data_IF_108594429321
#
_entry.id   IF_108594429321
#
_cell.length_a   1.000
_cell.length_b   1.000
_cell.length_c   1.000
_cell.angle_alpha   90.00
_cell.angle_beta   90.00
_cell.angle_gamma   90.00
#
_symmetry.space_group_name_H-M   'P 1'
#
loop_
_entity.id
_entity.type
_entity.pdbx_description
1 polymer ?
2 non-polymer ?
3 non-polymer ?
4 water ?
#
# COMPACT_ATOMS: atom_id res chain seq x y z
N UNK A 8 22.11 12.41 15.33
CA UNK A 8 21.54 13.70 14.92
C UNK A 8 22.25 14.23 13.66
N UNK A 9 21.83 15.40 13.14
CA UNK A 9 20.43 15.73 12.84
C UNK A 9 20.28 16.12 11.37
N UNK A 10 19.38 15.48 10.65
CA UNK A 10 18.04 16.02 10.40
C UNK A 10 18.01 17.20 9.42
N UNK A 11 18.73 18.26 9.74
CA UNK A 11 18.72 19.47 8.93
C UNK A 11 19.28 19.11 7.56
N UNK A 12 20.25 18.20 7.59
CA UNK A 12 20.97 17.76 6.42
C UNK A 12 20.06 16.93 5.49
N UNK A 13 19.48 15.84 5.99
CA UNK A 13 18.53 15.05 5.19
C UNK A 13 17.68 15.99 4.36
N UNK A 14 17.20 17.07 4.96
CA UNK A 14 16.30 17.97 4.25
C UNK A 14 17.00 18.68 3.10
N UNK A 15 18.24 19.10 3.33
CA UNK A 15 19.06 19.70 2.27
C UNK A 15 19.14 18.76 1.10
N UNK A 16 19.53 17.52 1.41
CA UNK A 16 19.69 16.49 0.41
C UNK A 16 18.42 16.32 -0.40
N UNK A 17 17.30 16.22 0.30
CA UNK A 17 16.04 15.94 -0.36
C UNK A 17 15.65 17.15 -1.20
N UNK A 18 15.84 18.33 -0.63
CA UNK A 18 15.57 19.55 -1.35
C UNK A 18 16.41 19.70 -2.61
N UNK A 19 17.71 19.43 -2.48
CA UNK A 19 18.65 19.49 -3.61
C UNK A 19 18.22 18.54 -4.73
N UNK A 20 17.92 17.32 -4.32
CA UNK A 20 17.51 16.26 -5.22
C UNK A 20 16.25 16.67 -5.98
N UNK A 21 15.25 17.17 -5.25
CA UNK A 21 14.01 17.58 -5.90
C UNK A 21 14.20 18.74 -6.85
N UNK A 22 15.08 19.69 -6.51
CA UNK A 22 15.35 20.79 -7.40
C UNK A 22 16.02 20.30 -8.68
N UNK A 23 16.93 19.34 -8.54
CA UNK A 23 17.56 18.80 -9.73
C UNK A 23 16.47 18.22 -10.61
N UNK A 24 15.56 17.40 -10.06
CA UNK A 24 14.50 16.85 -10.90
C UNK A 24 13.62 17.95 -11.47
N UNK A 25 13.33 18.94 -10.65
CA UNK A 25 12.42 20.02 -11.02
C UNK A 25 12.90 20.77 -12.29
N UNK A 26 14.21 20.87 -12.45
CA UNK A 26 14.79 21.65 -13.54
C UNK A 26 15.43 20.86 -14.70
N UNK A 27 15.18 19.55 -14.81
CA UNK A 27 15.63 18.78 -15.94
C UNK A 27 17.09 18.42 -15.87
N UNK A 28 17.65 18.34 -14.68
CA UNK A 28 19.08 18.04 -14.54
C UNK A 28 19.34 16.56 -14.30
N UNK A 29 18.32 15.84 -13.84
CA UNK A 29 18.38 14.40 -13.72
C UNK A 29 17.40 13.74 -14.71
N UNK A 30 17.81 12.61 -15.26
CA UNK A 30 16.99 11.95 -16.26
C UNK A 30 15.72 11.41 -15.66
N UNK A 31 14.65 11.63 -16.41
CA UNK A 31 13.38 11.03 -16.12
C UNK A 31 13.06 10.13 -17.30
N UNK A 32 12.99 8.82 -17.08
CA UNK A 32 12.78 7.87 -18.17
C UNK A 32 11.30 7.60 -18.38
N UNK A 33 10.94 7.12 -19.56
CA UNK A 33 9.53 6.95 -19.89
C UNK A 33 9.22 5.60 -20.50
N UNK A 34 8.24 4.92 -19.89
CA UNK A 34 7.72 3.68 -20.41
C UNK A 34 6.69 4.00 -21.48
N UNK A 35 6.60 3.11 -22.48
CA UNK A 35 5.69 3.29 -23.62
C UNK A 35 4.25 2.90 -23.37
N UNK A 36 3.84 2.68 -22.11
CA UNK A 36 2.41 2.62 -21.79
C UNK A 36 2.14 3.55 -20.61
N UNK A 37 0.87 3.85 -20.33
CA UNK A 37 0.59 4.76 -19.23
C UNK A 37 1.01 4.19 -17.89
N UNK A 38 1.39 5.09 -16.99
CA UNK A 38 1.85 4.77 -15.68
C UNK A 38 1.15 5.71 -14.70
N UNK A 39 0.44 5.10 -13.77
CA UNK A 39 -0.10 5.76 -12.61
C UNK A 39 0.79 5.50 -11.40
N UNK A 40 1.10 6.57 -10.68
CA UNK A 40 1.82 6.40 -9.43
C UNK A 40 0.94 6.60 -8.22
N UNK A 41 1.09 5.71 -7.24
CA UNK A 41 0.49 5.91 -5.96
C UNK A 41 1.64 6.04 -5.01
N UNK A 42 1.59 7.02 -4.12
CA UNK A 42 2.64 7.11 -3.14
C UNK A 42 2.18 7.99 -2.00
N UNK A 43 3.08 8.26 -1.07
CA UNK A 43 2.75 9.09 0.07
C UNK A 43 4.01 9.84 0.51
N UNK A 44 3.89 10.64 1.56
CA UNK A 44 4.95 11.56 1.96
C UNK A 44 5.68 11.11 3.20
N UNK A 45 5.19 10.05 3.84
CA UNK A 45 5.73 9.67 5.13
C UNK A 45 5.91 8.18 5.27
N UNK A 46 6.73 7.80 6.22
CA UNK A 46 6.91 6.39 6.56
C UNK A 46 5.84 6.08 7.59
N UNK A 47 5.46 4.80 7.76
CA UNK A 47 4.50 4.42 8.78
C UNK A 47 3.15 4.00 8.21
N UNK A 48 3.00 4.05 6.90
CA UNK A 48 1.84 3.49 6.24
C UNK A 48 0.77 4.53 6.00
N UNK A 49 0.22 4.55 4.79
CA UNK A 49 -0.84 5.49 4.45
C UNK A 49 -2.01 4.88 3.67
N UNK A 50 -2.16 3.57 3.71
CA UNK A 50 -3.16 2.92 2.89
C UNK A 50 -2.89 2.86 1.40
N UNK A 51 -1.63 2.88 1.02
CA UNK A 51 -1.25 2.80 -0.38
C UNK A 51 -1.62 1.48 -1.01
N UNK A 52 -1.31 0.38 -0.34
CA UNK A 52 -1.64 -0.93 -0.89
C UNK A 52 -3.13 -1.06 -1.16
N UNK A 53 -3.94 -0.63 -0.21
CA UNK A 53 -5.38 -0.64 -0.35
C UNK A 53 -5.88 0.19 -1.50
N UNK A 54 -5.28 1.36 -1.67
CA UNK A 54 -5.66 2.23 -2.77
C UNK A 54 -5.23 1.61 -4.11
N UNK A 55 -4.06 1.00 -4.15
CA UNK A 55 -3.62 0.28 -5.34
C UNK A 55 -4.62 -0.80 -5.72
N UNK A 56 -5.08 -1.57 -4.74
CA UNK A 56 -6.06 -2.61 -5.04
C UNK A 56 -7.38 -2.02 -5.58
N UNK A 57 -7.78 -0.91 -5.02
CA UNK A 57 -8.98 -0.22 -5.47
C UNK A 57 -8.82 0.20 -6.91
N UNK A 58 -7.69 0.84 -7.21
CA UNK A 58 -7.37 1.27 -8.55
C UNK A 58 -7.38 0.07 -9.51
N UNK A 59 -6.74 -1.02 -9.11
CA UNK A 59 -6.68 -2.20 -9.97
C UNK A 59 -8.07 -2.68 -10.33
N UNK A 60 -9.00 -2.60 -9.39
CA UNK A 60 -10.39 -2.96 -9.65
C UNK A 60 -11.11 -1.99 -10.57
N UNK A 61 -10.76 -0.71 -10.51
CA UNK A 61 -11.29 0.26 -11.45
C UNK A 61 -10.87 -0.11 -12.87
N UNK A 62 -9.67 -0.67 -12.98
CA UNK A 62 -8.97 -0.77 -14.25
C UNK A 62 -9.15 -2.16 -14.86
N UNK A 63 -10.17 -2.88 -14.41
CA UNK A 63 -10.31 -4.31 -14.65
C UNK A 63 -10.45 -4.62 -16.14
N UNK A 64 -10.90 -3.62 -16.91
CA UNK A 64 -11.03 -3.78 -18.36
C UNK A 64 -9.67 -3.69 -19.07
N UNK A 65 -8.59 -3.45 -18.32
CA UNK A 65 -7.25 -3.37 -18.91
C UNK A 65 -6.31 -4.43 -18.31
N UNK A 66 -5.24 -4.76 -19.03
CA UNK A 66 -4.20 -5.61 -18.46
C UNK A 66 -3.31 -4.76 -17.59
N UNK A 67 -3.34 -5.05 -16.29
CA UNK A 67 -2.66 -4.22 -15.30
C UNK A 67 -1.45 -4.92 -14.70
N UNK A 68 -0.38 -4.17 -14.51
CA UNK A 68 0.79 -4.67 -13.82
C UNK A 68 1.21 -3.67 -12.75
N UNK A 69 1.43 -4.18 -11.54
CA UNK A 69 1.84 -3.34 -10.42
C UNK A 69 3.36 -3.45 -10.36
N UNK A 70 4.04 -2.31 -10.30
CA UNK A 70 5.49 -2.26 -10.13
C UNK A 70 5.84 -1.85 -8.74
N UNK A 71 6.53 -2.77 -8.05
CA UNK A 71 6.73 -2.63 -6.64
C UNK A 71 8.22 -2.80 -6.38
N UNK A 72 8.70 -2.16 -5.32
CA UNK A 72 10.01 -2.44 -4.75
C UNK A 72 10.14 -3.84 -4.14
N UNK A 73 9.07 -4.34 -3.52
CA UNK A 73 9.15 -5.52 -2.67
C UNK A 73 10.06 -5.46 -1.45
N UNK A 74 9.69 -4.64 -0.47
CA UNK A 74 10.56 -4.39 0.67
C UNK A 74 10.81 -5.68 1.43
N UNK A 75 12.07 -5.90 1.80
CA UNK A 75 12.46 -6.94 2.74
C UNK A 75 12.53 -8.32 2.08
N UNK A 76 12.34 -8.38 0.78
CA UNK A 76 12.28 -9.66 0.09
C UNK A 76 13.65 -10.34 0.08
N UNK A 77 13.65 -11.66 0.18
CA UNK A 77 14.82 -12.46 -0.16
C UNK A 77 14.85 -12.85 -1.64
N UNK A 78 15.03 -11.87 -2.49
CA UNK A 78 15.67 -12.04 -3.78
C UNK A 78 16.19 -10.71 -4.23
N UNK A 79 16.83 -10.68 -5.39
CA UNK A 79 17.75 -9.62 -5.73
C UNK A 79 17.30 -8.86 -6.96
N UNK A 80 17.01 -9.59 -8.01
CA UNK A 80 16.94 -8.97 -9.31
C UNK A 80 15.62 -8.29 -9.55
N UNK A 81 15.36 -7.93 -10.78
CA UNK A 81 14.01 -7.75 -11.23
C UNK A 81 13.28 -9.07 -11.21
N UNK A 82 12.10 -9.09 -10.59
CA UNK A 82 11.38 -10.35 -10.42
C UNK A 82 9.91 -10.24 -10.72
N UNK A 83 9.41 -11.18 -11.51
CA UNK A 83 7.98 -11.29 -11.73
C UNK A 83 7.40 -12.09 -10.57
N UNK A 84 6.56 -11.44 -9.78
CA UNK A 84 5.98 -12.07 -8.60
C UNK A 84 4.74 -12.83 -9.01
N UNK A 85 3.96 -12.22 -9.89
CA UNK A 85 2.73 -12.81 -10.33
C UNK A 85 2.46 -12.45 -11.80
N UNK A 86 2.06 -13.42 -12.60
CA UNK A 86 1.57 -13.13 -13.93
C UNK A 86 0.07 -13.35 -13.94
N UNK A 87 -0.68 -12.26 -13.98
CA UNK A 87 -2.11 -12.32 -14.21
C UNK A 87 -2.72 -13.31 -13.24
N UNK A 88 -2.25 -13.25 -12.00
CA UNK A 88 -2.73 -14.07 -10.90
C UNK A 88 -2.01 -15.38 -10.64
N UNK A 89 -1.10 -15.80 -11.52
CA UNK A 89 -0.29 -16.97 -11.24
C UNK A 89 0.93 -16.52 -10.44
N UNK A 90 0.91 -16.79 -9.14
CA UNK A 90 2.03 -16.50 -8.25
C UNK A 90 3.28 -17.32 -8.61
N UNK A 91 4.41 -16.66 -8.88
CA UNK A 91 5.61 -17.37 -9.32
C UNK A 91 6.55 -17.63 -8.17
N UNK A 92 6.33 -16.97 -7.05
CA UNK A 92 7.27 -17.06 -5.94
C UNK A 92 6.55 -17.13 -4.59
N UNK A 93 7.31 -17.48 -3.57
CA UNK A 93 6.84 -17.43 -2.19
C UNK A 93 6.77 -15.97 -1.70
N UNK A 94 6.05 -15.76 -0.60
CA UNK A 94 5.88 -14.41 -0.06
C UNK A 94 7.21 -13.85 0.42
N UNK A 95 8.06 -14.71 0.97
CA UNK A 95 9.39 -14.30 1.41
C UNK A 95 10.24 -13.80 0.22
N UNK A 96 10.14 -14.46 -0.93
CA UNK A 96 10.86 -14.00 -2.14
C UNK A 96 10.30 -12.70 -2.71
N UNK A 97 8.98 -12.55 -2.66
CA UNK A 97 8.32 -11.39 -3.22
C UNK A 97 8.41 -10.16 -2.35
N UNK A 98 8.47 -10.35 -1.04
CA UNK A 98 8.17 -9.28 -0.09
C UNK A 98 6.68 -9.37 0.25
N UNK A 99 6.33 -9.16 1.51
CA UNK A 99 4.94 -9.41 1.95
C UNK A 99 3.93 -8.55 1.15
N UNK A 100 4.24 -7.29 0.86
CA UNK A 100 3.24 -6.46 0.17
C UNK A 100 3.04 -6.79 -1.32
N UNK A 101 4.13 -7.02 -2.07
CA UNK A 101 3.81 -7.49 -3.43
C UNK A 101 3.02 -8.81 -3.45
N UNK A 102 3.39 -9.76 -2.58
CA UNK A 102 2.69 -11.04 -2.51
C UNK A 102 1.19 -10.81 -2.14
N UNK A 103 0.94 -9.89 -1.21
CA UNK A 103 -0.43 -9.63 -0.70
C UNK A 103 -1.29 -9.08 -1.84
N UNK A 104 -0.72 -8.15 -2.57
CA UNK A 104 -1.40 -7.59 -3.74
C UNK A 104 -1.67 -8.65 -4.82
N UNK A 105 -0.65 -9.46 -5.13
CA UNK A 105 -0.81 -10.53 -6.09
C UNK A 105 -1.91 -11.45 -5.63
N UNK A 106 -1.89 -11.81 -4.35
CA UNK A 106 -2.86 -12.76 -3.83
C UNK A 106 -4.30 -12.26 -3.80
N UNK A 107 -4.49 -10.97 -3.56
CA UNK A 107 -5.82 -10.41 -3.45
C UNK A 107 -6.31 -9.91 -4.81
N UNK A 108 -5.39 -9.84 -5.80
CA UNK A 108 -5.72 -9.37 -7.14
C UNK A 108 -5.39 -10.45 -8.19
N UNK A 109 -6.21 -11.49 -8.27
CA UNK A 109 -5.95 -12.63 -9.16
C UNK A 109 -6.01 -12.28 -10.65
N UNK A 110 -6.33 -11.03 -11.02
CA UNK A 110 -6.40 -10.68 -12.42
C UNK A 110 -5.19 -9.78 -12.87
N UNK A 111 -4.29 -9.44 -11.91
CA UNK A 111 -3.23 -8.41 -12.09
C UNK A 111 -1.83 -9.04 -12.09
N UNK A 112 -0.86 -8.47 -12.80
CA UNK A 112 0.52 -8.92 -12.65
C UNK A 112 1.23 -8.07 -11.64
N UNK A 113 2.28 -8.62 -11.03
CA UNK A 113 3.06 -7.90 -10.04
C UNK A 113 4.51 -8.17 -10.33
N UNK A 114 5.29 -7.09 -10.40
CA UNK A 114 6.73 -7.18 -10.61
C UNK A 114 7.45 -6.43 -9.53
N UNK A 115 8.51 -7.01 -9.00
CA UNK A 115 9.34 -6.30 -8.03
C UNK A 115 10.69 -5.94 -8.62
N UNK A 116 11.00 -4.64 -8.61
CA UNK A 116 12.34 -4.16 -8.95
C UNK A 116 12.66 -2.89 -8.18
N UNK A 117 13.91 -2.69 -7.81
CA UNK A 117 14.34 -1.41 -7.23
C UNK A 117 14.17 -0.30 -8.27
N UNK A 118 14.54 -0.64 -9.49
CA UNK A 118 14.43 0.28 -10.60
C UNK A 118 13.14 -0.04 -11.35
N UNK A 119 12.13 0.82 -11.16
CA UNK A 119 10.80 0.53 -11.66
C UNK A 119 10.75 0.48 -13.19
N UNK A 120 11.52 1.37 -13.83
CA UNK A 120 11.59 1.40 -15.30
C UNK A 120 12.02 0.02 -15.80
N UNK A 121 13.07 -0.53 -15.19
CA UNK A 121 13.55 -1.89 -15.49
C UNK A 121 12.49 -2.96 -15.27
N UNK A 122 11.74 -2.83 -14.18
CA UNK A 122 10.64 -3.75 -13.96
C UNK A 122 9.63 -3.66 -15.08
N UNK A 123 9.32 -2.42 -15.48
CA UNK A 123 8.32 -2.19 -16.52
C UNK A 123 8.76 -2.75 -17.87
N UNK A 124 10.04 -2.58 -18.23
CA UNK A 124 10.55 -3.13 -19.48
C UNK A 124 10.47 -4.65 -19.51
N UNK A 125 10.79 -5.28 -18.37
CA UNK A 125 10.66 -6.72 -18.26
C UNK A 125 9.19 -7.18 -18.39
N UNK A 126 8.28 -6.49 -17.71
CA UNK A 126 6.87 -6.79 -17.84
C UNK A 126 6.37 -6.64 -19.27
N UNK A 127 6.79 -5.58 -19.95
CA UNK A 127 6.32 -5.33 -21.32
C UNK A 127 6.71 -6.47 -22.22
N UNK A 128 7.93 -6.97 -22.00
CA UNK A 128 8.47 -8.04 -22.79
C UNK A 128 7.68 -9.33 -22.57
N UNK A 129 7.42 -9.67 -21.31
CA UNK A 129 6.86 -10.98 -20.94
C UNK A 129 5.32 -10.98 -20.73
N UNK A 130 4.76 -9.86 -20.27
CA UNK A 130 3.34 -9.81 -19.87
C UNK A 130 2.41 -8.92 -20.70
N UNK A 131 2.96 -8.03 -21.52
CA UNK A 131 2.17 -7.15 -22.39
C UNK A 131 1.10 -6.29 -21.70
N UNK A 132 1.49 -5.63 -20.53
CA UNK A 132 0.40 -4.85 -19.89
C UNK A 132 0.00 -3.53 -20.57
N UNK A 133 -1.24 -3.09 -20.35
CA UNK A 133 -1.74 -1.83 -20.90
C UNK A 133 -1.60 -0.65 -19.94
N UNK A 134 -1.29 -0.92 -18.68
CA UNK A 134 -1.12 0.16 -17.70
C UNK A 134 -0.28 -0.34 -16.52
N UNK A 135 0.67 0.47 -16.08
CA UNK A 135 1.40 0.19 -14.85
C UNK A 135 0.92 1.05 -13.69
N UNK A 136 0.85 0.44 -12.51
CA UNK A 136 0.64 1.17 -11.27
C UNK A 136 1.88 1.01 -10.40
N UNK A 137 2.46 2.10 -9.98
CA UNK A 137 3.52 2.05 -9.05
C UNK A 137 2.93 2.10 -7.66
N UNK A 138 3.34 1.21 -6.79
CA UNK A 138 2.67 1.02 -5.53
C UNK A 138 3.23 1.91 -4.46
N UNK A 139 4.49 2.29 -4.61
CA UNK A 139 5.09 3.34 -3.80
C UNK A 139 6.02 4.30 -4.58
N UNK A 140 5.43 5.17 -5.40
CA UNK A 140 6.14 5.78 -6.50
C UNK A 140 6.49 7.26 -6.44
N UNK A 141 6.08 7.96 -5.39
CA UNK A 141 6.08 9.41 -5.42
C UNK A 141 7.48 10.04 -5.42
N UNK A 142 8.38 9.42 -4.66
CA UNK A 142 9.78 9.78 -4.53
C UNK A 142 10.64 9.24 -5.72
N UNK A 143 10.09 8.30 -6.48
CA UNK A 143 10.81 7.69 -7.60
C UNK A 143 10.68 8.51 -8.87
N UNK A 144 11.29 9.68 -8.87
CA UNK A 144 11.09 10.68 -9.90
C UNK A 144 11.61 10.25 -11.26
N UNK A 145 12.61 9.38 -11.26
CA UNK A 145 13.29 9.00 -12.48
C UNK A 145 12.37 8.22 -13.40
N UNK A 146 11.22 7.77 -12.90
CA UNK A 146 10.23 7.18 -13.80
C UNK A 146 9.07 8.13 -14.02
N UNK A 147 8.88 8.53 -15.29
CA UNK A 147 7.73 9.34 -15.67
C UNK A 147 6.44 8.69 -15.27
N UNK A 148 5.49 9.45 -14.72
CA UNK A 148 4.16 8.96 -14.49
C UNK A 148 3.20 9.89 -15.18
N UNK A 149 2.12 9.34 -15.70
CA UNK A 149 1.08 10.13 -16.36
C UNK A 149 0.04 10.65 -15.41
N UNK A 150 -0.10 9.99 -14.26
CA UNK A 150 -0.97 10.49 -13.22
C UNK A 150 -0.24 10.24 -11.87
N UNK A 151 0.00 11.30 -11.12
CA UNK A 151 0.77 11.21 -9.89
C UNK A 151 -0.21 11.39 -8.72
N UNK A 152 -0.51 10.30 -8.04
CA UNK A 152 -1.47 10.33 -6.96
C UNK A 152 -0.76 10.26 -5.63
N UNK A 153 -1.00 11.26 -4.79
CA UNK A 153 -0.40 11.34 -3.46
C UNK A 153 -1.45 11.09 -2.37
N UNK A 154 -1.13 10.15 -1.51
CA UNK A 154 -1.93 9.85 -0.32
C UNK A 154 -1.41 10.62 0.89
N UNK A 155 -2.32 11.22 1.63
CA UNK A 155 -1.97 11.97 2.81
C UNK A 155 -2.88 11.53 3.95
N UNK A 156 -2.35 11.48 5.16
CA UNK A 156 -3.17 11.18 6.33
C UNK A 156 -3.00 12.33 7.31
N UNK A 157 -3.97 12.48 8.20
CA UNK A 157 -4.04 13.65 9.07
C UNK A 157 -2.73 13.94 9.78
N UNK A 158 -2.13 12.88 10.28
CA UNK A 158 -0.89 12.98 11.02
C UNK A 158 0.19 13.73 10.22
N UNK A 159 0.28 13.46 8.92
CA UNK A 159 1.26 14.11 8.05
C UNK A 159 1.30 15.63 8.19
N UNK A 160 0.12 16.22 8.37
CA UNK A 160 -0.02 17.67 8.31
C UNK A 160 0.71 18.43 9.40
N UNK A 161 1.08 17.74 10.47
CA UNK A 161 1.76 18.40 11.59
C UNK A 161 3.07 17.69 11.88
N UNK A 162 3.43 16.75 11.02
CA UNK A 162 4.63 15.96 11.21
C UNK A 162 5.85 16.77 10.73
N UNK A 163 7.05 16.20 10.82
CA UNK A 163 8.23 16.87 10.32
C UNK A 163 9.15 15.87 9.64
N UNK A 164 10.18 16.39 9.00
CA UNK A 164 11.14 15.55 8.30
C UNK A 164 11.83 14.52 9.18
N UNK A 165 12.06 13.34 8.62
CA UNK A 165 12.98 12.40 9.19
C UNK A 165 14.30 13.09 9.50
N UNK A 166 15.01 12.61 10.52
CA UNK A 166 14.63 11.46 11.33
C UNK A 166 13.97 11.92 12.63
N UNK A 167 13.72 13.21 12.73
CA UNK A 167 12.96 13.77 13.84
C UNK A 167 11.49 13.33 13.76
N UNK A 168 10.90 13.44 12.57
CA UNK A 168 9.52 13.06 12.33
C UNK A 168 9.44 11.96 11.30
N UNK A 169 8.25 11.74 10.73
CA UNK A 169 8.08 10.66 9.73
C UNK A 169 8.03 11.11 8.27
N UNK A 170 8.12 12.41 7.99
CA UNK A 170 8.08 12.83 6.59
C UNK A 170 9.34 12.45 5.81
N UNK A 171 9.14 11.89 4.63
CA UNK A 171 10.23 11.56 3.72
C UNK A 171 10.64 12.80 2.90
N UNK A 172 9.72 13.77 2.79
CA UNK A 172 9.94 15.00 2.05
C UNK A 172 9.12 16.10 2.71
N UNK A 173 9.48 17.37 2.49
CA UNK A 173 8.71 18.49 3.05
C UNK A 173 7.32 18.52 2.41
N UNK A 174 6.37 19.15 3.10
CA UNK A 174 4.97 19.16 2.68
C UNK A 174 4.75 19.98 1.42
N UNK A 175 5.66 20.89 1.12
CA UNK A 175 5.51 21.69 -0.09
C UNK A 175 5.52 20.79 -1.33
N UNK A 176 6.10 19.60 -1.21
CA UNK A 176 6.18 18.72 -2.36
C UNK A 176 4.82 18.14 -2.76
N UNK A 177 3.81 18.46 -1.97
CA UNK A 177 2.47 18.17 -2.36
C UNK A 177 2.18 18.79 -3.72
N UNK A 178 2.91 19.87 -4.06
CA UNK A 178 2.74 20.50 -5.36
C UNK A 178 2.89 19.54 -6.55
N UNK A 179 3.67 18.47 -6.40
CA UNK A 179 3.94 17.54 -7.51
C UNK A 179 2.76 16.59 -7.79
N UNK A 180 1.79 16.47 -6.88
CA UNK A 180 0.65 15.59 -7.13
C UNK A 180 -0.37 16.10 -8.17
N UNK A 181 -0.91 15.22 -9.02
CA UNK A 181 -2.06 15.62 -9.85
C UNK A 181 -3.33 15.44 -9.03
N UNK A 182 -3.29 14.55 -8.04
CA UNK A 182 -4.47 14.24 -7.26
C UNK A 182 -4.05 13.83 -5.86
N UNK A 183 -4.81 14.28 -4.89
CA UNK A 183 -4.64 13.91 -3.50
C UNK A 183 -5.74 12.97 -3.01
N UNK A 184 -5.36 11.97 -2.23
CA UNK A 184 -6.32 11.08 -1.61
C UNK A 184 -6.16 11.22 -0.11
N UNK A 185 -7.20 11.66 0.59
CA UNK A 185 -7.10 11.86 2.03
C UNK A 185 -7.52 10.58 2.73
N UNK A 186 -6.55 9.85 3.26
CA UNK A 186 -6.79 8.49 3.77
C UNK A 186 -7.08 8.34 5.27
N UNK A 187 -7.42 7.11 5.64
CA UNK A 187 -7.80 6.75 6.99
C UNK A 187 -8.92 7.57 7.53
N UNK A 188 -9.88 7.96 6.69
CA UNK A 188 -10.97 8.83 7.14
C UNK A 188 -11.85 8.16 8.20
N UNK A 189 -11.95 6.81 8.20
CA UNK A 189 -12.79 6.09 9.17
C UNK A 189 -12.17 6.07 10.57
N UNK A 190 -10.89 6.42 10.70
CA UNK A 190 -10.22 6.43 12.01
C UNK A 190 -9.69 7.81 12.43
N UNK A 191 -9.16 8.58 11.48
CA UNK A 191 -8.72 9.95 11.77
C UNK A 191 -9.26 10.83 10.67
N UNK A 192 -10.56 11.13 10.73
CA UNK A 192 -11.11 11.96 9.65
C UNK A 192 -10.45 13.34 9.59
N UNK A 193 -10.31 13.93 8.40
CA UNK A 193 -9.77 15.30 8.27
C UNK A 193 -10.08 15.90 6.89
N UNK A 194 -9.92 17.22 6.81
CA UNK A 194 -10.12 17.97 5.58
C UNK A 194 -8.82 18.64 5.18
N UNK A 195 -8.46 18.52 3.90
CA UNK A 195 -7.40 19.31 3.30
C UNK A 195 -7.95 20.00 2.05
N UNK A 196 -7.77 21.32 1.95
CA UNK A 196 -8.07 21.99 0.70
C UNK A 196 -6.83 22.60 0.09
N UNK A 197 -6.60 22.31 -1.18
CA UNK A 197 -5.43 22.84 -1.88
C UNK A 197 -5.75 23.42 -3.25
N UNK A 198 -6.96 23.19 -3.75
CA UNK A 198 -7.25 23.47 -5.15
C UNK A 198 -7.00 22.28 -6.05
N UNK A 199 -6.16 21.34 -5.62
CA UNK A 199 -5.97 20.10 -6.40
C UNK A 199 -7.17 19.20 -6.22
N UNK A 200 -7.49 18.43 -7.26
CA UNK A 200 -8.48 17.37 -7.22
C UNK A 200 -8.23 16.45 -6.01
N UNK A 201 -9.19 16.39 -5.10
CA UNK A 201 -8.97 15.78 -3.81
C UNK A 201 -10.12 14.79 -3.50
N UNK A 202 -9.78 13.62 -2.97
CA UNK A 202 -10.72 12.54 -2.76
C UNK A 202 -10.53 11.91 -1.40
N UNK A 203 -11.57 11.86 -0.59
CA UNK A 203 -11.46 11.14 0.68
C UNK A 203 -11.56 9.62 0.50
N UNK A 204 -10.70 8.88 1.18
CA UNK A 204 -10.73 7.40 1.15
C UNK A 204 -11.16 6.82 2.49
N UNK A 205 -12.09 5.89 2.44
CA UNK A 205 -12.60 5.22 3.64
C UNK A 205 -12.40 3.71 3.53
N UNK A 206 -12.04 3.08 4.65
CA UNK A 206 -11.97 1.63 4.73
C UNK A 206 -13.21 1.15 5.45
N UNK A 207 -14.01 0.36 4.75
CA UNK A 207 -15.27 -0.16 5.36
C UNK A 207 -15.01 -1.58 5.84
N UNK A 208 -14.87 -1.73 7.15
CA UNK A 208 -14.51 -3.00 7.75
C UNK A 208 -15.73 -3.88 7.84
N UNK A 209 -15.80 -4.85 6.95
CA UNK A 209 -17.03 -5.55 6.72
C UNK A 209 -16.89 -7.08 6.78
N UNK A 210 -15.67 -7.59 6.81
CA UNK A 210 -15.42 -9.00 6.53
C UNK A 210 -14.38 -9.65 7.43
N UNK A 211 -14.47 -10.96 7.53
CA UNK A 211 -13.54 -11.78 8.26
C UNK A 211 -12.99 -12.83 7.31
N UNK A 212 -11.69 -13.03 7.35
CA UNK A 212 -11.04 -14.08 6.55
C UNK A 212 -10.44 -15.12 7.45
N UNK A 213 -10.61 -16.40 7.09
CA UNK A 213 -9.84 -17.43 7.78
C UNK A 213 -8.47 -17.55 7.14
N UNK A 214 -7.61 -18.37 7.71
CA UNK A 214 -6.24 -18.47 7.25
C UNK A 214 -6.10 -19.19 5.91
N UNK A 215 -7.19 -19.70 5.37
CA UNK A 215 -7.16 -20.14 3.97
C UNK A 215 -7.64 -19.04 3.01
N UNK A 216 -7.79 -17.82 3.54
CA UNK A 216 -8.29 -16.66 2.78
C UNK A 216 -9.70 -16.84 2.24
N UNK A 217 -10.50 -17.59 2.98
CA UNK A 217 -11.90 -17.71 2.66
C UNK A 217 -12.71 -16.81 3.62
N UNK A 218 -13.75 -16.15 3.10
CA UNK A 218 -14.64 -15.34 3.96
C UNK A 218 -15.40 -16.24 4.90
N UNK A 219 -15.45 -15.83 6.17
CA UNK A 219 -16.24 -16.52 7.17
C UNK A 219 -17.01 -15.47 7.98
N UNK A 220 -18.18 -15.83 8.50
CA UNK A 220 -18.99 -14.84 9.22
C UNK A 220 -18.37 -14.45 10.56
N UNK A 221 -18.79 -13.33 11.11
CA UNK A 221 -18.32 -12.91 12.42
C UNK A 221 -18.81 -13.71 13.63
N UNK A 222 -19.86 -14.51 13.46
CA UNK A 222 -20.44 -15.22 14.62
C UNK A 222 -19.34 -15.80 15.52
N UNK A 223 -18.19 -16.08 14.92
CA UNK A 223 -17.09 -16.68 15.65
C UNK A 223 -16.49 -15.70 16.68
N UNK A 224 -16.47 -14.41 16.34
CA UNK A 224 -15.92 -13.40 17.24
C UNK A 224 -16.93 -12.97 18.32
N UNK A 225 -17.99 -13.74 18.50
CA UNK A 225 -19.00 -13.35 19.46
C UNK A 225 -18.82 -14.10 20.76
N UNK A 226 -18.74 -13.31 21.82
CA UNK A 226 -18.57 -13.84 23.16
C UNK A 226 -17.24 -14.53 23.26
N UNK A 227 -16.34 -14.08 22.39
CA UNK A 227 -14.96 -14.48 22.47
C UNK A 227 -14.20 -13.20 22.68
N UNK A 228 -13.23 -13.24 23.58
CA UNK A 228 -12.19 -12.24 23.63
C UNK A 228 -11.09 -12.83 22.75
N UNK A 229 -10.49 -12.00 21.90
CA UNK A 229 -9.46 -12.47 20.98
C UNK A 229 -8.12 -11.95 21.41
N UNK A 230 -7.07 -12.56 20.88
CA UNK A 230 -5.75 -11.98 20.99
C UNK A 230 -5.51 -11.41 19.61
N UNK A 231 -5.34 -10.09 19.54
CA UNK A 231 -5.07 -9.40 18.28
C UNK A 231 -3.61 -9.08 18.15
N UNK A 232 -3.15 -9.02 16.92
CA UNK A 232 -1.78 -8.62 16.64
C UNK A 232 -1.63 -8.20 15.18
N UNK A 233 -0.60 -7.40 14.90
CA UNK A 233 -0.19 -7.12 13.53
C UNK A 233 1.28 -6.70 13.49
N UNK A 234 1.94 -6.87 12.35
CA UNK A 234 3.14 -6.11 12.07
C UNK A 234 3.03 -5.19 10.87
N UNK A 235 2.99 -3.90 11.14
CA UNK A 235 2.44 -2.91 10.24
C UNK A 235 3.31 -1.68 10.32
N UNK A 236 3.21 -0.79 9.33
CA UNK A 236 3.82 0.51 9.50
C UNK A 236 3.34 1.20 10.76
N UNK A 237 2.04 1.10 11.03
CA UNK A 237 1.51 1.60 12.32
C UNK A 237 0.42 0.73 12.94
N UNK A 238 0.82 -0.11 13.90
CA UNK A 238 -0.10 -1.02 14.59
C UNK A 238 -1.17 -0.29 15.37
N UNK A 239 -0.91 0.97 15.67
CA UNK A 239 -1.85 1.74 16.46
C UNK A 239 -3.17 1.93 15.75
N UNK A 240 -3.17 2.17 14.44
CA UNK A 240 -4.45 2.41 13.77
C UNK A 240 -5.29 1.13 13.71
N UNK A 241 -4.61 -0.01 13.64
CA UNK A 241 -5.31 -1.29 13.63
C UNK A 241 -5.98 -1.51 14.97
N UNK A 242 -5.24 -1.33 16.08
CA UNK A 242 -5.86 -1.51 17.36
C UNK A 242 -6.98 -0.49 17.63
N UNK A 243 -6.90 0.70 17.05
CA UNK A 243 -7.98 1.69 17.19
C UNK A 243 -9.21 1.25 16.39
N UNK A 244 -9.01 0.75 15.18
CA UNK A 244 -10.10 0.21 14.37
C UNK A 244 -10.87 -0.90 15.16
N UNK A 245 -10.13 -1.80 15.81
CA UNK A 245 -10.74 -2.90 16.54
C UNK A 245 -11.63 -2.37 17.67
N UNK A 246 -11.17 -1.32 18.33
CA UNK A 246 -11.96 -0.73 19.40
C UNK A 246 -13.20 -0.04 18.85
N UNK A 247 -13.05 0.73 17.78
CA UNK A 247 -14.21 1.41 17.20
C UNK A 247 -15.26 0.40 16.72
N UNK A 248 -14.83 -0.79 16.30
CA UNK A 248 -15.77 -1.81 15.84
C UNK A 248 -16.40 -2.55 17.01
N UNK A 249 -15.90 -2.30 18.21
CA UNK A 249 -16.39 -3.00 19.37
C UNK A 249 -15.98 -4.46 19.38
N UNK A 250 -14.81 -4.77 18.80
CA UNK A 250 -14.28 -6.12 18.97
C UNK A 250 -13.54 -6.24 20.30
N UNK A 251 -13.85 -7.30 21.04
CA UNK A 251 -13.30 -7.54 22.37
C UNK A 251 -11.93 -8.18 22.30
N UNK A 252 -10.94 -7.39 22.64
CA UNK A 252 -9.56 -7.80 22.48
C UNK A 252 -8.94 -7.91 23.87
N UNK A 253 -8.46 -9.09 24.27
CA UNK A 253 -7.94 -9.22 25.63
C UNK A 253 -6.45 -8.95 25.71
N UNK A 254 -5.79 -9.04 24.57
CA UNK A 254 -4.37 -8.80 24.49
C UNK A 254 -4.04 -8.39 23.05
N UNK A 255 -3.12 -7.43 22.92
CA UNK A 255 -2.65 -6.98 21.62
C UNK A 255 -1.14 -7.10 21.58
N UNK A 256 -0.63 -7.78 20.57
CA UNK A 256 0.81 -7.89 20.38
C UNK A 256 1.20 -7.05 19.18
N UNK A 257 2.09 -6.10 19.43
CA UNK A 257 2.53 -5.18 18.42
C UNK A 257 3.87 -5.64 17.86
N UNK A 258 3.87 -6.08 16.61
CA UNK A 258 5.08 -6.62 16.00
C UNK A 258 5.72 -5.58 15.07
N UNK A 259 7.02 -5.72 14.78
CA UNK A 259 7.71 -4.90 13.78
C UNK A 259 7.06 -5.00 12.41
N UNK A 260 7.01 -3.89 11.69
CA UNK A 260 6.60 -3.91 10.28
C UNK A 260 7.27 -5.06 9.52
N UNK A 261 6.52 -5.72 8.65
CA UNK A 261 7.01 -6.84 7.82
C UNK A 261 7.54 -8.03 8.62
N UNK A 262 7.13 -8.14 9.87
CA UNK A 262 7.57 -9.27 10.72
C UNK A 262 7.30 -10.59 10.03
N UNK A 263 8.22 -11.55 10.16
CA UNK A 263 8.15 -12.78 9.37
C UNK A 263 7.46 -13.93 10.11
N UNK A 264 7.14 -13.69 11.39
CA UNK A 264 6.40 -14.62 12.22
C UNK A 264 7.07 -15.96 12.38
N UNK A 265 8.38 -15.98 12.27
CA UNK A 265 9.13 -17.21 12.48
C UNK A 265 8.90 -17.73 13.89
N UNK A 266 8.82 -16.83 14.87
CA UNK A 266 8.66 -17.23 16.30
C UNK A 266 7.24 -17.54 16.77
N UNK A 267 6.29 -17.59 15.86
CA UNK A 267 4.91 -17.51 16.29
C UNK A 267 4.30 -18.91 16.47
N UNK A 268 3.74 -19.11 17.65
CA UNK A 268 3.07 -20.36 17.97
C UNK A 268 1.76 -20.00 18.65
N UNK A 269 0.63 -20.35 18.02
CA UNK A 269 -0.68 -20.09 18.64
C UNK A 269 -0.87 -20.97 19.87
N UNK A 270 -1.54 -20.42 20.87
CA UNK A 270 -1.90 -21.17 22.03
C UNK A 270 -3.23 -21.86 21.80
N UNK A 271 -3.33 -23.16 22.11
CA UNK A 271 -4.57 -23.93 21.97
C UNK A 271 -5.76 -23.24 22.67
N UNK A 272 -6.90 -23.22 22.01
CA UNK A 272 -8.11 -22.69 22.63
C UNK A 272 -8.32 -21.20 22.39
N UNK A 273 -7.32 -20.51 21.84
CA UNK A 273 -7.41 -19.05 21.68
C UNK A 273 -7.79 -18.69 20.27
N UNK A 274 -8.42 -17.53 20.11
CA UNK A 274 -8.75 -17.00 18.79
C UNK A 274 -7.92 -15.75 18.56
N UNK A 275 -7.27 -15.70 17.40
CA UNK A 275 -6.35 -14.64 17.03
C UNK A 275 -6.92 -13.84 15.88
N UNK A 276 -6.81 -12.52 15.98
CA UNK A 276 -7.30 -11.61 14.97
C UNK A 276 -6.17 -10.68 14.51
N UNK A 277 -6.03 -10.57 13.20
CA UNK A 277 -4.84 -9.98 12.57
C UNK A 277 -5.26 -9.39 11.24
N UNK A 278 -4.30 -8.93 10.45
CA UNK A 278 -4.64 -8.27 9.20
C UNK A 278 -4.27 -9.19 8.04
N UNK A 279 -4.77 -8.87 6.84
CA UNK A 279 -4.39 -9.74 5.72
C UNK A 279 -2.87 -9.76 5.42
N UNK A 280 -2.21 -8.63 5.61
CA UNK A 280 -0.77 -8.49 5.43
C UNK A 280 -0.06 -9.45 6.33
N UNK A 281 -0.55 -9.60 7.55
CA UNK A 281 0.00 -10.61 8.46
C UNK A 281 -0.42 -12.03 8.09
N UNK A 282 -1.69 -12.22 7.73
CA UNK A 282 -2.21 -13.55 7.50
C UNK A 282 -1.52 -14.26 6.31
N UNK A 283 -0.92 -13.52 5.38
CA UNK A 283 -0.27 -14.20 4.26
C UNK A 283 0.89 -15.05 4.77
N UNK A 284 1.38 -14.70 5.95
CA UNK A 284 2.48 -15.41 6.54
C UNK A 284 2.05 -16.49 7.48
N UNK A 285 0.75 -16.69 7.65
CA UNK A 285 0.28 -17.68 8.61
C UNK A 285 -0.77 -18.59 7.97
N UNK A 286 -0.61 -18.89 6.71
CA UNK A 286 -1.67 -19.60 5.99
C UNK A 286 -1.78 -20.98 6.56
N UNK A 287 -3.02 -21.42 6.68
CA UNK A 287 -3.31 -22.71 7.26
C UNK A 287 -3.23 -22.81 8.77
N UNK A 288 -2.83 -21.74 9.47
CA UNK A 288 -2.92 -21.81 10.94
C UNK A 288 -4.36 -21.74 11.32
N UNK A 289 -4.79 -22.72 12.06
CA UNK A 289 -6.14 -22.74 12.57
C UNK A 289 -6.37 -21.66 13.61
N UNK A 290 -7.58 -21.13 13.62
CA UNK A 290 -7.96 -20.13 14.62
C UNK A 290 -7.17 -18.81 14.56
N UNK A 291 -6.55 -18.54 13.42
CA UNK A 291 -6.02 -17.22 13.11
C UNK A 291 -6.88 -16.61 12.01
N UNK A 292 -7.50 -15.46 12.27
CA UNK A 292 -8.37 -14.80 11.28
C UNK A 292 -7.84 -13.39 10.98
N UNK A 293 -8.27 -12.80 9.87
CA UNK A 293 -7.89 -11.43 9.56
C UNK A 293 -9.14 -10.62 9.37
N UNK A 294 -9.14 -9.40 9.91
CA UNK A 294 -10.13 -8.41 9.57
C UNK A 294 -9.85 -7.86 8.15
N UNK A 295 -10.87 -7.88 7.31
CA UNK A 295 -10.74 -7.35 5.95
C UNK A 295 -11.77 -6.24 5.75
N UNK A 296 -11.55 -5.46 4.72
CA UNK A 296 -12.35 -4.27 4.47
C UNK A 296 -12.49 -4.00 2.99
N UNK A 297 -13.47 -3.19 2.63
CA UNK A 297 -13.57 -2.61 1.29
C UNK A 297 -13.07 -1.18 1.32
N UNK A 298 -12.62 -0.70 0.16
CA UNK A 298 -12.08 0.63 0.02
C UNK A 298 -13.14 1.43 -0.75
N UNK A 299 -13.50 2.55 -0.21
CA UNK A 299 -14.45 3.39 -0.87
C UNK A 299 -13.94 4.81 -1.03
N UNK A 300 -14.17 5.39 -2.19
CA UNK A 300 -13.71 6.73 -2.53
C UNK A 300 -14.86 7.67 -2.81
N UNK A 301 -14.85 8.87 -2.24
CA UNK A 301 -15.74 9.94 -2.70
C UNK A 301 -15.48 10.36 -4.13
N UNK A 302 -16.54 10.80 -4.78
CA UNK A 302 -16.48 11.34 -6.15
C UNK A 302 -15.74 10.38 -7.09
N UNK A 303 -16.17 9.14 -7.08
CA UNK A 303 -15.49 8.09 -7.83
C UNK A 303 -15.58 8.35 -9.32
N UNK A 304 -16.71 8.88 -9.74
CA UNK A 304 -16.93 9.10 -11.14
C UNK A 304 -15.93 10.17 -11.60
N UNK A 305 -15.73 11.19 -10.77
CA UNK A 305 -14.71 12.21 -11.03
C UNK A 305 -13.32 11.56 -11.09
N UNK A 306 -13.01 10.69 -10.13
CA UNK A 306 -11.73 9.99 -10.09
C UNK A 306 -11.50 9.12 -11.34
N UNK A 307 -12.51 8.40 -11.77
CA UNK A 307 -12.43 7.55 -12.93
C UNK A 307 -12.12 8.31 -14.20
N UNK A 308 -12.69 9.47 -14.33
CA UNK A 308 -12.45 10.30 -15.51
C UNK A 308 -11.01 10.74 -15.51
N UNK A 309 -10.53 11.15 -14.34
CA UNK A 309 -9.13 11.52 -14.17
C UNK A 309 -8.22 10.36 -14.55
N UNK A 310 -8.63 9.14 -14.20
CA UNK A 310 -7.79 7.97 -14.42
C UNK A 310 -7.81 7.56 -15.92
N UNK A 311 -8.97 7.65 -16.56
CA UNK A 311 -9.05 7.18 -17.95
C UNK A 311 -8.42 8.12 -18.98
N UNK A 312 -8.26 9.40 -18.61
CA UNK A 312 -7.61 10.37 -19.50
C UNK A 312 -6.24 9.93 -19.93
N UNK A 313 -5.59 9.11 -19.11
CA UNK A 313 -4.21 8.74 -19.41
C UNK A 313 -4.07 7.84 -20.64
N UNK A 314 -5.18 7.19 -21.02
CA UNK A 314 -5.20 6.28 -22.14
C UNK A 314 -5.43 7.00 -23.49
N UNK A 315 -5.56 8.31 -23.46
CA UNK A 315 -5.90 9.07 -24.66
C UNK A 315 -4.75 9.95 -25.16
#
# INVERSE_FOLDING_TARGET
>A
MLRSSLLPFSYLYEKIINFRNTLYDKGFLKIKKLPVPVISVGNLSVGGSGKTSFVMYLADLLKDKRVCILSRGYKRKSKGTLIVSEYGNLKVSWEEAGDEPYLMAKLLPHVSVVASEDRYKGGLLALEKLSPEVFILDDGFQHRKLHRDLNILLLKKKDLKDRLLPAGNLREPLKEIRRADALVLTYQEVEPFEFFTGKPTFKMFREFCCLLNSDFEEVPFDILKEREVIAFSGLGDNGQFRKVLKNLGIKVKEFMSFPDHYDYSDFTPEEGEIYLTTPKDLIKLQGYENVFALNFKVKLEREEKLKKLIYRIFY
#
